data_IF_238621334221
#
_entry.id   IF_238621334221
#
_cell.length_a   1.000
_cell.length_b   1.000
_cell.length_c   1.000
_cell.angle_alpha   90.00
_cell.angle_beta   90.00
_cell.angle_gamma   90.00
#
_symmetry.space_group_name_H-M   'P 1'
#
loop_
_entity.id
_entity.type
_entity.pdbx_description
1 polymer ?
#
# COMPACT_ATOMS: atom_id res chain seq x y z
N UNK A 1 22.60 20.86 16.87
CA UNK A 1 22.06 20.21 15.34
C UNK A 1 20.76 20.09 15.68
N UNK A 2 20.20 20.04 14.29
CA UNK A 2 18.35 20.14 14.32
C UNK A 2 18.41 18.91 14.25
N UNK A 3 17.03 18.18 14.89
CA UNK A 3 16.83 17.11 14.94
C UNK A 3 16.24 16.66 14.14
N UNK A 4 16.80 16.25 12.81
CA UNK A 4 16.51 15.49 11.47
C UNK A 4 15.40 14.11 12.09
N UNK A 5 14.30 13.85 12.44
CA UNK A 5 13.63 12.78 12.26
C UNK A 5 13.96 12.36 11.53
N UNK A 6 14.37 10.80 11.62
CA UNK A 6 14.74 9.35 10.43
C UNK A 6 13.52 9.68 9.61
N UNK A 7 12.18 9.81 9.96
CA UNK A 7 11.14 10.06 9.00
C UNK A 7 10.67 11.07 9.40
N UNK A 8 9.51 11.65 8.14
CA UNK A 8 8.83 13.41 8.77
C UNK A 8 7.91 12.59 9.87
N UNK A 9 7.94 13.29 10.51
CA UNK A 9 6.64 13.36 11.95
C UNK A 9 5.12 13.30 10.85
N UNK A 10 4.10 12.43 10.92
CA UNK A 10 2.73 12.39 10.55
C UNK A 10 2.48 14.27 11.24
N UNK A 11 2.03 14.63 10.33
CA UNK A 11 1.03 15.48 10.52
C UNK A 11 -0.15 15.32 10.62
N UNK A 12 -0.87 15.88 11.39
CA UNK A 12 -2.70 15.20 11.74
C UNK A 12 -3.36 13.74 11.50
N UNK A 13 -1.88 12.78 12.84
CA UNK A 13 -2.50 11.72 12.56
C UNK A 13 -4.12 11.12 12.88
N UNK A 14 -4.30 12.01 14.08
CA UNK A 14 -5.00 11.73 14.80
C UNK A 14 -6.73 11.80 14.16
N UNK A 15 -6.65 12.31 12.97
CA UNK A 15 -7.98 12.55 12.11
C UNK A 15 -8.15 10.43 11.55
N UNK A 16 -6.81 10.17 11.70
CA UNK A 16 -6.81 8.45 10.76
C UNK A 16 -7.24 7.97 12.43
N UNK A 17 -6.32 8.23 13.26
CA UNK A 17 -6.51 7.27 14.85
C UNK A 17 -7.75 7.38 15.07
N UNK A 18 -8.40 8.43 15.15
CA UNK A 18 -10.32 8.42 15.01
C UNK A 18 -11.04 7.77 14.82
N UNK A 19 -10.57 7.37 13.36
CA UNK A 19 -11.23 6.75 12.67
C UNK A 19 -10.93 4.81 12.86
N UNK A 20 -9.80 4.57 13.38
CA UNK A 20 -9.47 3.08 13.16
C UNK A 20 -10.16 2.62 14.77
N UNK A 21 -10.16 3.84 15.93
CA UNK A 21 -10.36 3.54 17.07
C UNK A 21 -12.32 3.54 17.22
N UNK A 22 -13.03 4.01 16.49
CA UNK A 22 -13.90 4.13 16.03
C UNK A 22 -14.79 2.55 15.31
N UNK A 23 -13.65 1.55 14.94
CA UNK A 23 -13.93 0.60 13.96
C UNK A 23 -12.60 -0.40 14.88
N UNK A 24 -13.80 -1.61 15.57
CA UNK A 24 -13.30 -2.33 16.50
C UNK A 24 -12.43 -3.81 15.38
N UNK A 25 -13.01 -3.49 14.57
CA UNK A 25 -11.91 -4.78 13.40
C UNK A 25 -10.76 -3.74 12.89
N UNK A 26 -10.77 -2.59 12.61
CA UNK A 26 -9.49 -1.76 12.61
C UNK A 26 -9.21 -1.94 13.25
N UNK A 27 -9.27 -2.09 14.73
CA UNK A 27 -8.23 -1.83 15.88
C UNK A 27 -7.37 -3.77 15.98
N UNK A 28 -8.48 -4.25 15.70
CA UNK A 28 -7.85 -5.88 15.77
C UNK A 28 -6.93 -5.93 14.59
N UNK A 29 -7.19 -5.67 13.26
CA UNK A 29 -6.32 -5.77 12.20
C UNK A 29 -4.78 -5.28 12.67
N UNK A 30 -4.84 -4.24 12.90
CA UNK A 30 -3.74 -3.21 13.55
C UNK A 30 -2.66 -4.12 14.55
N UNK A 31 -3.54 -4.44 15.65
CA UNK A 31 -2.96 -5.29 16.30
C UNK A 31 -2.25 -6.30 15.97
N UNK A 32 -2.89 -7.78 15.49
CA UNK A 32 -2.50 -8.98 14.63
C UNK A 32 -1.82 -8.54 13.63
N UNK A 33 -1.81 -7.80 12.92
CA UNK A 33 -0.64 -7.40 11.85
C UNK A 33 0.81 -7.32 12.99
N UNK A 34 0.81 -6.01 13.89
CA UNK A 34 1.92 -5.86 14.32
C UNK A 34 2.25 -7.21 15.87
N UNK A 35 1.24 -8.03 15.74
CA UNK A 35 2.44 -8.86 16.47
C UNK A 35 2.64 -10.07 15.67
N UNK A 36 2.04 -10.33 14.40
CA UNK A 36 1.96 -11.44 13.57
C UNK A 36 4.19 -10.80 12.63
N UNK A 37 4.11 -9.21 12.78
CA UNK A 37 5.67 -8.62 12.38
C UNK A 37 6.59 -9.05 13.63
N UNK A 38 6.14 -9.41 14.74
CA UNK A 38 7.07 -9.65 15.94
C UNK A 38 6.96 -10.93 16.16
N UNK A 39 6.35 -11.90 16.13
CA UNK A 39 6.25 -14.14 15.78
C UNK A 39 6.80 -14.08 14.72
N UNK A 40 7.04 -13.56 13.04
CA UNK A 40 7.36 -14.01 11.95
C UNK A 40 9.15 -14.57 12.01
N UNK A 41 9.84 -13.84 13.24
CA UNK A 41 11.33 -14.06 13.22
C UNK A 41 11.32 -15.34 14.41
N UNK A 42 10.21 -15.83 14.92
CA UNK A 42 10.45 -16.93 16.35
C UNK A 42 11.53 -18.40 15.98
N UNK A 43 11.95 -18.42 14.45
CA UNK A 43 12.93 -19.60 13.92
C UNK A 43 14.11 -19.02 13.68
N UNK A 44 14.54 -17.94 13.60
CA UNK A 44 16.07 -17.20 13.36
C UNK A 44 16.83 -16.91 14.42
N UNK A 45 18.17 -17.11 15.22
CA UNK A 45 19.21 -16.65 14.89
C UNK A 45 19.69 -14.80 15.20
N UNK A 46 18.96 -14.86 14.03
CA UNK A 46 19.03 -13.21 13.54
C UNK A 46 17.97 -12.31 13.66
N UNK A 47 16.95 -12.31 14.06
CA UNK A 47 15.80 -11.22 13.72
C UNK A 47 15.80 -10.21 14.63
N UNK A 48 16.77 -9.87 15.71
CA UNK A 48 16.28 -8.84 16.75
C UNK A 48 17.58 -7.85 16.91
N UNK A 49 17.84 -6.65 16.53
CA UNK A 49 18.73 -6.00 16.53
C UNK A 49 19.40 -6.14 18.38
N UNK A 50 20.74 -6.33 17.80
CA UNK A 50 21.79 -6.21 19.23
C UNK A 50 21.21 -5.94 20.40
N UNK A 51 21.20 -6.22 21.69
CA UNK A 51 20.85 -5.52 23.03
C UNK A 51 21.07 -4.10 23.20
N UNK A 52 22.31 -3.76 22.81
CA UNK A 52 22.90 -2.57 22.95
C UNK A 52 22.10 -1.64 21.97
N UNK A 53 22.09 -2.39 20.91
CA UNK A 53 21.71 -1.27 19.53
C UNK A 53 20.01 -1.26 19.97
N UNK A 54 19.24 -1.91 20.41
CA UNK A 54 18.03 -2.17 20.81
C UNK A 54 17.76 -0.87 21.70
N UNK A 55 19.03 -0.99 23.05
CA UNK A 55 18.46 0.20 24.15
C UNK A 55 18.88 1.77 23.49
N UNK A 56 19.77 1.45 22.31
CA UNK A 56 20.00 2.98 22.09
C UNK A 56 18.58 3.59 21.17
N UNK A 57 18.17 2.74 20.59
CA UNK A 57 16.73 3.11 19.62
C UNK A 57 15.72 3.24 20.67
N UNK A 58 15.76 2.69 21.89
CA UNK A 58 14.69 3.14 22.84
C UNK A 58 14.76 4.73 23.47
N UNK A 59 16.24 5.11 24.00
CA UNK A 59 16.64 5.88 24.18
C UNK A 59 16.68 6.99 23.26
N UNK A 60 16.67 6.75 22.05
CA UNK A 60 16.72 7.60 20.77
C UNK A 60 15.00 8.10 20.49
N UNK A 61 13.94 7.16 20.92
CA UNK A 61 12.89 7.11 20.79
C UNK A 61 12.11 8.43 21.55
N UNK A 62 12.51 7.94 22.86
CA UNK A 62 12.33 8.72 24.17
C UNK A 62 12.64 10.20 23.70
N UNK A 63 14.21 10.37 23.45
CA UNK A 63 14.61 11.63 23.10
C UNK A 63 13.95 12.57 22.34
N UNK A 64 14.12 12.08 20.89
CA UNK A 64 13.18 12.43 19.86
C UNK A 64 11.61 12.66 19.37
N UNK A 65 11.35 11.53 20.19
CA UNK A 65 9.78 11.63 20.50
C UNK A 65 9.51 10.52 19.14
N UNK A 66 10.25 9.96 18.30
CA UNK A 66 10.03 9.14 17.31
C UNK A 66 9.63 7.27 17.42
N UNK A 67 8.34 7.42 17.49
CA UNK A 67 7.91 6.23 17.85
C UNK A 67 8.34 5.16 16.59
N UNK A 68 8.52 6.17 15.47
CA UNK A 68 8.84 4.88 14.67
C UNK A 68 9.89 4.48 14.25
N UNK A 69 11.41 4.76 14.79
CA UNK A 69 12.67 4.31 15.14
C UNK A 69 12.68 3.24 15.74
N UNK A 70 11.53 3.18 17.31
CA UNK A 70 11.14 2.13 17.79
C UNK A 70 10.78 0.87 17.43
N UNK A 71 9.46 0.86 16.68
CA UNK A 71 8.80 0.22 15.74
C UNK A 71 9.57 -0.59 14.66
N UNK A 72 10.13 -0.17 14.24
CA UNK A 72 11.46 -0.71 13.49
C UNK A 72 12.48 -1.20 14.05
N UNK A 73 13.06 -1.32 15.04
CA UNK A 73 13.61 -1.81 15.61
C UNK A 73 13.46 -3.21 16.73
N UNK A 74 11.39 -3.01 16.50
CA UNK A 74 10.73 -4.18 17.16
C UNK A 74 10.28 -5.01 16.33
N UNK A 75 9.89 -4.47 15.20
CA UNK A 75 9.22 -5.09 14.29
C UNK A 75 9.14 -5.03 12.91
N UNK A 76 10.36 -4.60 12.97
CA UNK A 76 10.79 -3.94 11.22
C UNK A 76 9.70 -3.52 10.30
N UNK A 77 9.07 -3.03 10.45
CA UNK A 77 8.57 -1.85 10.05
C UNK A 77 8.27 -0.29 10.65
N UNK A 78 7.77 0.60 9.83
CA UNK A 78 7.63 2.12 10.05
C UNK A 78 5.94 1.75 10.58
N UNK A 79 5.34 2.98 11.15
CA UNK A 79 4.09 3.24 11.50
C UNK A 79 2.86 3.23 10.41
N UNK A 80 3.85 3.55 9.42
CA UNK A 80 2.75 3.40 7.74
C UNK A 80 3.01 2.28 7.34
N UNK A 81 4.22 1.57 7.93
CA UNK A 81 4.43 0.32 6.93
C UNK A 81 2.77 -0.76 7.77
N UNK A 82 2.80 -0.51 8.80
CA UNK A 82 1.81 -1.28 9.83
C UNK A 82 0.81 -0.75 9.44
N UNK A 83 0.46 0.16 9.56
CA UNK A 83 -0.94 0.94 8.45
C UNK A 83 -1.47 0.26 7.42
N UNK A 84 -0.34 0.19 6.01
CA UNK A 84 -0.58 0.06 5.06
C UNK A 84 -0.34 -1.82 5.26
N UNK A 85 0.06 -2.69 5.82
CA UNK A 85 0.42 -4.18 6.24
C UNK A 85 -1.06 -4.62 6.62
N UNK A 86 -1.73 -3.58 7.57
CA UNK A 86 -3.50 -3.84 8.46
C UNK A 86 -4.28 -3.48 7.32
N UNK A 87 -3.80 -3.50 5.86
CA UNK A 87 -4.79 -2.55 5.28
C UNK A 87 -5.84 -1.02 5.32
N UNK A 88 -5.17 -0.41 6.70
CA UNK A 88 -6.12 0.40 7.26
C UNK A 88 -5.28 2.07 6.29
N UNK A 89 -4.03 2.06 5.90
CA UNK A 89 -3.85 2.77 4.85
C UNK A 89 -3.72 2.45 3.63
N UNK A 90 -4.10 3.52 2.46
CA UNK A 90 -3.80 3.07 0.98
C UNK A 90 -2.21 3.40 0.82
N UNK A 91 -1.81 2.68 -0.33
CA UNK A 91 -0.62 2.71 -0.99
C UNK A 91 -0.60 4.55 -2.07
N UNK A 92 0.69 5.35 -1.59
CA UNK A 92 1.07 6.11 -2.29
C UNK A 92 1.44 5.79 -4.17
N UNK A 93 0.39 6.40 -5.06
CA UNK A 93 1.17 5.95 -6.58
C UNK A 93 2.09 6.52 -6.80
N UNK A 94 3.33 5.52 -7.04
CA UNK A 94 5.02 6.49 -7.23
C UNK A 94 4.85 7.21 -6.00
N UNK A 95 5.23 6.53 -5.30
CA UNK A 95 5.28 6.87 -3.72
C UNK A 95 7.02 7.14 -3.92
N UNK A 96 8.07 7.69 -3.23
CA UNK A 96 9.70 7.89 -3.29
C UNK A 96 10.07 8.36 -4.50
N UNK A 97 9.47 8.41 -5.68
CA UNK A 97 10.07 8.18 -7.04
C UNK A 97 9.53 7.28 -7.51
N UNK A 98 9.39 6.05 -7.07
CA UNK A 98 9.65 4.70 -7.75
C UNK A 98 8.04 4.45 -8.36
N UNK A 99 8.16 3.51 -9.50
CA UNK A 99 6.91 3.11 -10.28
C UNK A 99 6.12 2.26 -9.33
N UNK A 100 4.99 2.32 -8.46
CA UNK A 100 4.55 1.63 -7.82
C UNK A 100 2.74 1.89 -7.91
N UNK A 101 2.01 0.81 -8.47
CA UNK A 101 2.04 -0.24 -9.00
C UNK A 101 2.55 0.02 -10.10
N UNK A 102 3.37 -1.10 -11.07
CA UNK A 102 4.38 -1.03 -12.33
C UNK A 102 3.50 -1.09 -13.13
N UNK A 103 2.46 -0.31 -14.24
CA UNK A 103 1.84 -0.44 -15.29
C UNK A 103 2.66 -1.31 -16.36
N UNK A 104 1.68 -2.69 -16.53
CA UNK A 104 2.26 -3.86 -17.72
C UNK A 104 1.30 -3.88 -18.75
N UNK A 105 0.59 -3.05 -18.81
CA UNK A 105 -0.32 -2.57 -20.17
C UNK A 105 -0.85 -1.43 -20.65
N UNK A 106 -0.89 -0.59 -21.47
CA UNK A 106 -1.28 0.52 -22.00
C UNK A 106 -2.18 0.78 -21.65
N UNK A 107 -3.15 1.68 -21.79
CA UNK A 107 -4.89 2.57 -22.13
C UNK A 107 -5.45 1.33 -22.82
N UNK A 108 -5.01 0.65 -24.15
CA UNK A 108 -5.40 -0.13 -24.73
C UNK A 108 -5.23 -1.54 -24.56
N UNK A 109 -5.15 -1.93 -23.52
CA UNK A 109 -4.76 -3.26 -22.55
C UNK A 109 -3.34 -4.32 -23.90
N UNK A 110 -2.55 -3.32 -24.07
CA UNK A 110 -1.48 -4.18 -25.04
C UNK A 110 -0.46 -4.11 -23.88
N UNK A 111 0.36 -5.31 -23.99
CA UNK A 111 1.71 -6.03 -23.37
C UNK A 111 2.59 -4.65 -23.64
N UNK A 112 2.83 -4.04 -22.33
CA UNK A 112 4.38 -3.09 -22.34
C UNK A 112 5.43 -4.49 -22.22
N UNK A 113 6.05 -4.51 -23.03
CA UNK A 113 7.59 -5.29 -22.75
C UNK A 113 8.65 -4.69 -22.25
N UNK A 114 8.71 -3.13 -22.38
CA UNK A 114 9.83 -2.18 -21.56
C UNK A 114 10.10 -2.39 -20.26
N UNK A 115 8.91 -2.62 -19.58
CA UNK A 115 9.06 -2.95 -18.13
C UNK A 115 9.91 -4.10 -17.47
N UNK A 116 10.44 -5.37 -18.20
CA UNK A 116 10.84 -6.39 -17.73
C UNK A 116 10.72 -7.19 -17.12
N UNK A 117 9.53 -6.63 -16.81
CA UNK A 117 8.44 -7.74 -15.56
C UNK A 117 7.76 -9.39 -16.60
N UNK A 118 7.93 -10.64 -16.00
CA UNK A 118 7.24 -11.48 -16.67
C UNK A 118 6.28 -11.43 -16.34
N UNK A 119 5.04 -12.52 -17.02
CA UNK A 119 3.71 -12.47 -16.83
C UNK A 119 3.52 -13.72 -17.59
N UNK A 120 2.81 -14.48 -17.18
CA UNK A 120 2.25 -15.83 -17.70
C UNK A 120 1.45 -15.76 -18.96
N UNK A 121 1.81 -16.02 -20.29
CA UNK A 121 0.94 -15.73 -21.27
C UNK A 121 -0.94 -16.21 -20.45
N UNK A 122 -1.19 -17.39 -19.58
CA UNK A 122 -2.43 -17.27 -19.09
C UNK A 122 -2.78 -15.91 -18.36
N UNK A 123 -2.00 -15.40 -17.65
CA UNK A 123 -2.56 -14.21 -16.87
C UNK A 123 -2.98 -13.29 -17.77
N UNK A 124 -2.06 -13.03 -18.52
CA UNK A 124 -2.08 -12.11 -20.13
C UNK A 124 -3.55 -11.83 -20.85
N UNK A 125 -3.30 -13.45 -21.04
CA UNK A 125 -5.10 -14.01 -21.67
C UNK A 125 -6.49 -13.63 -21.14
N UNK A 126 -6.42 -13.72 -19.44
CA UNK A 126 -7.28 -13.87 -18.91
C UNK A 126 -7.33 -12.35 -18.42
N UNK A 127 -6.46 -11.51 -18.50
CA UNK A 127 -6.80 -9.82 -18.72
C UNK A 127 -7.45 -8.96 -20.12
N UNK A 128 -7.12 -10.08 -21.00
CA UNK A 128 -7.27 -9.75 -22.38
C UNK A 128 -8.65 -9.88 -22.17
N UNK A 129 -9.31 -11.02 -22.10
CA UNK A 129 -10.79 -11.64 -21.78
C UNK A 129 -11.72 -11.07 -21.26
N UNK A 130 -11.53 -10.30 -20.13
CA UNK A 130 -12.25 -8.99 -18.86
C UNK A 130 -12.29 -7.79 -19.20
N UNK A 131 -10.63 -7.29 -20.42
CA UNK A 131 -10.68 -5.70 -20.95
C UNK A 131 -11.77 -5.75 -21.70
N UNK A 132 -11.74 -7.05 -22.72
CA UNK A 132 -12.89 -7.14 -24.19
C UNK A 132 -14.32 -7.18 -23.57
N UNK A 133 -14.89 -7.85 -22.39
CA UNK A 133 -16.04 -8.16 -22.12
C UNK A 133 -16.52 -6.26 -21.33
N UNK A 134 -15.46 -5.94 -20.36
CA UNK A 134 -16.16 -4.67 -19.70
C UNK A 134 -15.36 -3.37 -20.56
N UNK A 135 -16.11 -2.99 -21.10
CA UNK A 135 -15.78 -1.47 -22.22
C UNK A 135 -15.78 -0.31 -21.48
N UNK A 136 -15.29 0.59 -20.97
CA UNK A 136 -15.61 1.86 -20.60
C UNK A 136 -14.90 1.77 -18.96
N UNK A 137 -14.30 0.27 -18.34
CA UNK A 137 -13.33 0.20 -17.30
C UNK A 137 -12.21 1.10 -17.37
N UNK A 138 -11.26 1.68 -16.81
CA UNK A 138 -10.14 1.73 -16.49
C UNK A 138 -9.17 1.07 -15.88
N UNK A 139 -9.19 -0.11 -16.77
CA UNK A 139 -8.37 -1.14 -16.25
C UNK A 139 -6.80 -1.35 -16.90
N UNK A 140 -6.21 -1.79 -16.02
CA UNK A 140 -4.39 -2.16 -16.69
C UNK A 140 -4.29 -3.75 -15.54
N UNK A 141 -3.40 -4.36 -16.53
CA UNK A 141 -2.34 -5.35 -16.02
C UNK A 141 -1.70 -4.03 -15.36
N UNK A 142 -0.86 -4.94 -14.10
CA UNK A 142 -0.06 -3.98 -13.28
C UNK A 142 1.04 -5.07 -12.54
N UNK A 143 1.81 -4.72 -11.71
CA UNK A 143 2.84 -5.33 -10.61
C UNK A 143 3.00 -4.27 -9.51
N UNK A 144 1.88 -5.21 -8.52
CA UNK A 144 2.17 -4.37 -7.82
C UNK A 144 2.72 -4.83 -6.02
N UNK A 145 3.17 -4.28 -5.26
CA UNK A 145 4.45 -4.95 -4.13
C UNK A 145 4.21 -3.78 -2.83
N UNK A 146 4.07 -4.11 -1.59
CA UNK A 146 4.24 -3.89 -0.46
C UNK A 146 5.70 -3.53 -0.18
N UNK A 147 6.08 -2.35 0.33
CA UNK A 147 7.10 -1.95 0.96
C UNK A 147 7.63 -2.33 2.56
N UNK A 148 8.38 -2.71 3.34
CA UNK A 148 8.80 -2.62 4.31
C UNK A 148 10.01 -1.92 4.80
N UNK A 149 10.48 -0.99 5.81
CA UNK A 149 11.40 -0.48 6.53
C UNK A 149 11.94 -0.90 7.31
N UNK A 150 13.08 -1.70 7.16
CA UNK A 150 14.34 -2.17 8.80
C UNK A 150 15.46 -1.62 8.61
N UNK A 151 15.98 -1.71 9.52
CA UNK A 151 17.38 -1.67 9.95
C UNK A 151 17.86 -2.52 9.02
N UNK A 152 18.98 -2.47 8.57
CA UNK A 152 20.63 -3.14 8.28
C UNK A 152 21.06 -3.92 9.10
N UNK A 153 21.60 -4.76 9.21
CA UNK A 153 21.70 -5.57 10.68
C UNK A 153 23.35 -5.14 10.97
N UNK A 154 24.00 -4.98 9.77
CA UNK A 154 25.69 -4.58 9.65
C UNK A 154 25.75 -3.21 10.11
N UNK A 155 24.87 -1.85 8.97
CA UNK A 155 25.47 -0.69 9.24
C UNK A 155 24.20 0.09 9.81
N UNK A 156 23.00 -0.11 10.29
CA UNK A 156 22.02 0.47 10.98
C UNK A 156 21.45 1.32 9.69
N UNK A 157 21.97 1.36 9.18
CA UNK A 157 21.03 2.31 8.06
C UNK A 157 19.73 1.84 7.64
N UNK A 158 18.48 2.66 7.47
CA UNK A 158 17.30 2.41 7.33
C UNK A 158 17.33 1.68 5.59
N UNK A 159 16.89 0.38 5.42
CA UNK A 159 17.15 -0.29 4.22
C UNK A 159 14.97 -0.47 3.69
N UNK A 160 14.84 -0.38 2.16
CA UNK A 160 13.48 -0.34 2.06
C UNK A 160 13.38 -1.72 1.10
N UNK A 161 12.88 -3.23 1.80
CA UNK A 161 12.35 -4.11 0.83
C UNK A 161 11.07 -4.21 0.15
N UNK A 162 11.12 -5.24 -0.51
CA UNK A 162 9.71 -5.11 -1.26
C UNK A 162 9.32 -6.60 -0.61
N UNK A 163 7.82 -6.73 -0.70
CA UNK A 163 7.30 -7.91 -0.12
C UNK A 163 5.93 -8.17 -0.82
N UNK A 164 4.98 -9.30 -0.89
CA UNK A 164 4.40 -9.60 -1.49
C UNK A 164 3.89 -9.41 -2.56
N UNK A 165 4.87 -9.61 -3.90
CA UNK A 165 4.84 -9.12 -4.98
C UNK A 165 3.94 -9.86 -5.71
N UNK A 166 2.82 -9.13 -6.73
CA UNK A 166 1.84 -10.14 -7.56
C UNK A 166 1.63 -8.96 -8.74
N UNK A 167 1.30 -10.04 -9.81
CA UNK A 167 0.68 -9.56 -11.09
C UNK A 167 -0.84 -9.49 -10.32
N UNK A 168 -1.02 -8.69 -10.96
CA UNK A 168 -2.60 -8.33 -10.71
C UNK A 168 -3.43 -7.22 -11.70
N UNK A 169 -5.09 -7.12 -11.71
CA UNK A 169 -5.36 -5.89 -12.60
C UNK A 169 -5.46 -4.77 -11.75
N UNK A 170 -5.77 -3.79 -11.99
CA UNK A 170 -5.53 -2.46 -11.32
C UNK A 170 -6.61 -1.85 -11.90
N UNK A 171 -7.62 -1.61 -11.57
CA UNK A 171 -8.65 -0.60 -11.76
C UNK A 171 -8.67 0.47 -11.21
N UNK A 172 -8.62 2.01 -12.05
CA UNK A 172 -8.43 3.22 -11.76
C UNK A 172 -9.64 4.39 -11.72
N UNK A 173 -10.10 4.48 -10.73
CA UNK A 173 -11.46 5.59 -10.75
C UNK A 173 -10.84 7.14 -10.24
N UNK A 174 -11.23 8.47 -10.76
CA UNK A 174 -11.29 9.30 -10.55
C UNK A 174 -10.89 9.52 -8.85
N UNK A 175 -10.49 10.36 -8.82
CA UNK A 175 -10.70 10.88 -7.28
C UNK A 175 -11.83 11.82 -6.72
N UNK A 176 -12.69 11.31 -5.88
CA UNK A 176 -13.33 12.51 -5.58
C UNK A 176 -12.92 13.92 -5.24
N UNK A 177 -13.50 15.02 -5.55
CA UNK A 177 -13.13 16.55 -5.16
C UNK A 177 -12.38 16.80 -4.12
N UNK A 178 -13.24 16.34 -3.16
CA UNK A 178 -12.82 16.40 -1.19
C UNK A 178 -11.81 15.62 -0.82
N UNK A 179 -10.91 14.66 -2.14
CA UNK A 179 -9.17 14.24 -2.21
C UNK A 179 -8.35 15.03 -2.20
N UNK A 180 -8.72 15.93 -3.48
CA UNK A 180 -7.64 17.04 -4.63
C UNK A 180 -7.16 17.69 -3.39
N UNK A 181 -8.08 18.29 -2.57
CA UNK A 181 -7.88 19.50 -1.99
C UNK A 181 -6.87 19.35 -0.32
N UNK A 182 -6.36 18.26 -0.13
CA UNK A 182 -5.73 17.83 0.66
C UNK A 182 -3.97 17.47 1.18
N UNK A 183 -3.68 18.47 2.10
CA UNK A 183 -2.10 18.68 2.34
C UNK A 183 -1.27 17.92 2.75
N UNK A 184 -1.93 16.73 3.57
CA UNK A 184 -0.98 15.78 3.87
C UNK A 184 -1.99 14.71 3.34
N UNK A 185 -1.05 13.40 4.21
CA UNK A 185 -1.10 11.58 3.85
C UNK A 185 -2.28 11.57 4.49
N UNK A 186 -2.29 11.54 5.97
CA UNK A 186 -3.05 11.17 6.62
C UNK A 186 -4.47 12.14 6.32
N UNK A 187 -4.55 13.17 5.83
CA UNK A 187 -5.74 13.65 5.31
C UNK A 187 -6.28 12.98 4.21
N UNK A 188 -5.73 12.61 3.10
CA UNK A 188 -5.63 11.75 2.02
C UNK A 188 -5.99 10.36 2.21
N UNK A 189 -5.94 9.50 3.28
CA UNK A 189 -6.31 8.86 4.16
C UNK A 189 -7.38 9.24 4.40
N UNK A 190 -7.76 9.92 5.45
CA UNK A 190 -8.99 10.02 6.16
C UNK A 190 -10.03 10.31 5.40
N UNK A 191 -9.72 10.91 3.76
CA UNK A 191 -10.88 11.08 2.53
C UNK A 191 -11.32 9.62 2.11
N UNK A 192 -10.32 8.70 1.77
CA UNK A 192 -10.52 7.66 1.39
C UNK A 192 -10.68 6.60 2.05
N UNK A 193 -11.11 6.66 3.83
CA UNK A 193 -11.08 5.38 4.45
C UNK A 193 -12.56 4.79 4.45
N UNK A 194 -13.94 5.48 3.69
CA UNK A 194 -14.88 4.80 3.87
C UNK A 194 -14.92 4.09 2.55
N UNK A 195 -14.59 4.58 1.56
CA UNK A 195 -14.07 3.59 0.60
C UNK A 195 -12.91 2.43 0.66
N UNK A 196 -11.98 2.89 1.40
CA UNK A 196 -10.72 1.31 1.34
C UNK A 196 -11.59 0.58 2.67
N UNK A 197 -12.46 1.12 3.56
CA UNK A 197 -13.14 -0.33 4.72
C UNK A 197 -14.04 -0.74 3.64
N UNK A 198 -15.15 -0.50 2.86
CA UNK A 198 -15.81 -1.18 2.23
C UNK A 198 -14.91 -2.21 0.94
N UNK A 199 -14.56 -1.99 0.42
CA UNK A 199 -12.98 -2.74 -0.34
C UNK A 199 -12.84 -3.44 0.69
N UNK A 200 -12.01 -3.02 1.53
CA UNK A 200 -11.60 -4.38 2.67
C UNK A 200 -12.48 -5.39 2.97
N UNK A 201 -13.78 -5.05 3.67
CA UNK A 201 -14.87 -5.42 3.89
C UNK A 201 -14.95 -6.82 2.52
N UNK A 202 -15.27 -6.56 1.55
CA UNK A 202 -15.67 -7.23 0.56
C UNK A 202 -14.73 -7.81 -0.25
N UNK A 203 -13.34 -7.49 -0.16
CA UNK A 203 -12.48 -7.44 -1.24
C UNK A 203 -11.04 -7.64 -0.52
N UNK A 204 -10.95 -8.42 0.35
CA UNK A 204 -10.11 -8.17 1.44
C UNK A 204 -8.31 -8.36 1.32
N UNK A 205 -8.47 -8.92 0.27
CA UNK A 205 -6.83 -9.53 -0.39
C UNK A 205 -6.67 -7.79 -1.78
N UNK A 206 -7.68 -7.27 -1.46
CA UNK A 206 -7.25 -6.00 -2.42
C UNK A 206 -6.40 -5.04 -2.26
N UNK A 207 -5.20 -4.62 -2.62
CA UNK A 207 -4.68 -2.64 -2.75
C UNK A 207 -5.71 -2.40 -3.16
N UNK A 208 -5.35 -0.77 -1.89
CA UNK A 208 -6.32 0.51 -2.67
C UNK A 208 -5.14 1.20 -2.93
N UNK A 209 -4.71 1.81 -3.68
CA UNK A 209 -3.91 3.21 -3.98
C UNK A 209 -4.21 4.26 -4.45
N UNK A 210 -3.87 5.53 -4.42
CA UNK A 210 -4.16 6.55 -4.35
C UNK A 210 -3.00 7.75 -4.62
N UNK A 211 -3.26 9.33 -5.30
CA UNK A 211 -2.44 9.89 -5.69
C UNK A 211 -2.94 10.73 -6.51
N UNK A 212 -1.98 12.32 -6.22
CA UNK A 212 -2.33 13.45 -7.26
C UNK A 212 -1.24 13.01 -8.59
N UNK A 213 -2.05 13.36 -9.87
CA UNK A 213 -1.39 13.42 -10.79
C UNK A 213 -0.88 11.94 -10.88
N UNK A 214 -1.60 10.69 -10.65
CA UNK A 214 -0.82 9.53 -10.77
C UNK A 214 -1.14 8.57 -11.68
N UNK A 215 -1.95 8.88 -12.40
CA UNK A 215 -2.60 8.15 -14.20
C UNK A 215 -2.54 9.41 -15.38
N UNK A 216 -1.40 8.77 -16.40
CA UNK A 216 -2.01 9.66 -17.78
C UNK A 216 -2.68 9.00 -18.40
N UNK A 217 -3.64 9.86 -19.14
CA UNK A 217 -4.36 9.32 -19.82
C UNK A 217 -4.42 10.47 -21.21
N UNK A 218 -4.15 10.24 -22.36
CA UNK A 218 -4.04 10.89 -23.15
C UNK A 218 -3.20 12.55 -22.87
N UNK A 219 -1.92 11.99 -21.77
CA UNK A 219 -1.43 13.37 -21.76
C UNK A 219 -1.28 14.08 -20.84
N UNK A 220 -2.70 13.84 -20.26
CA UNK A 220 -3.08 14.39 -18.97
C UNK A 220 -2.91 13.77 -17.83
N UNK A 221 -2.21 13.79 -16.47
CA UNK A 221 -1.94 13.68 -15.47
C UNK A 221 -3.44 13.91 -14.14
N UNK A 222 -3.48 13.21 -13.68
CA UNK A 222 -5.39 13.04 -12.75
C UNK A 222 -5.06 12.46 -11.39
N UNK A 223 -5.82 12.59 -10.25
CA UNK A 223 -6.02 12.39 -9.34
C UNK A 223 -6.74 10.93 -9.39
N UNK A 224 -6.00 9.96 -9.59
CA UNK A 224 -6.76 8.52 -9.26
C UNK A 224 -6.66 7.93 -8.31
N UNK A 225 -8.10 7.07 -7.82
CA UNK A 225 -8.25 6.18 -6.69
C UNK A 225 -7.78 4.50 -7.81
N UNK A 226 -6.58 3.76 -7.36
CA UNK A 226 -6.09 2.89 -7.52
C UNK A 226 -6.98 1.56 -6.35
N UNK A 227 -7.71 0.59 -7.17
CA UNK A 227 -8.50 -0.58 -6.65
C UNK A 227 -7.12 -1.65 -6.89
N UNK A 228 -6.11 -2.36 -6.87
CA UNK A 228 -5.50 -3.35 -7.31
C UNK A 228 -6.25 -4.88 -6.38
N UNK A 229 -5.91 -5.55 -7.74
CA UNK A 229 -7.18 -7.34 -7.35
C UNK A 229 -5.38 -7.89 -7.85
N UNK A 230 -5.14 -8.80 -7.38
CA UNK A 230 -3.93 -9.85 -7.61
C UNK A 230 -4.92 -11.12 -8.36
N UNK A 231 -4.45 -11.48 -9.43
CA UNK A 231 -4.95 -12.30 -10.10
C UNK A 231 -4.98 -13.57 -9.26
N UNK A 232 -3.70 -14.35 -8.84
CA UNK A 232 -3.46 -15.60 -8.36
C UNK A 232 -4.04 -15.64 -6.69
N UNK A 233 -4.64 -14.41 -5.88
CA UNK A 233 -5.75 -14.28 -4.82
C UNK A 233 -6.84 -13.87 -5.35
N UNK A 234 -7.39 -13.80 -6.70
CA UNK A 234 -8.98 -14.21 -6.86
C UNK A 234 -9.22 -15.07 -7.67
N UNK A 235 -8.40 -15.53 -8.46
CA UNK A 235 -8.80 -16.49 -9.40
C UNK A 235 -9.91 -16.57 -10.47
N UNK A 236 -10.74 -17.72 -10.71
CA UNK A 236 -11.59 -16.96 -11.80
C UNK A 236 -12.78 -16.37 -11.11
N UNK A 237 -12.96 -15.72 -9.70
CA UNK A 237 -13.58 -14.76 -9.41
C UNK A 237 -13.09 -13.63 -10.00
N UNK A 238 -12.43 -13.14 -10.34
CA UNK A 238 -11.49 -12.00 -10.69
C UNK A 238 -12.43 -11.02 -11.65
N UNK A 239 -13.51 -11.27 -12.33
CA UNK A 239 -14.27 -10.80 -12.96
C UNK A 239 -15.32 -10.26 -12.04
N UNK A 240 -16.32 -10.90 -11.32
CA UNK A 240 -16.87 -11.02 -10.11
C UNK A 240 -16.06 -9.50 -9.24
N UNK A 241 -15.17 -9.63 -8.54
CA UNK A 241 -14.54 -9.12 -7.67
C UNK A 241 -14.16 -7.65 -8.35
N UNK A 242 -14.18 -7.66 -9.70
CA UNK A 242 -14.00 -6.14 -10.57
C UNK A 242 -15.26 -5.50 -10.41
N UNK A 243 -16.17 -6.26 -10.64
CA UNK A 243 -17.78 -5.66 -10.48
C UNK A 243 -18.44 -5.15 -9.37
N UNK A 244 -17.73 -5.60 -8.24
CA UNK A 244 -18.08 -5.14 -6.58
C UNK A 244 -16.61 -4.17 -6.37
N UNK A 245 -15.51 -3.67 -6.85
CA UNK A 245 -15.06 -2.62 -6.75
C UNK A 245 -15.92 -1.72 -7.18
N UNK A 246 -16.07 -1.98 -8.79
CA UNK A 246 -17.24 -0.82 -9.07
C UNK A 246 -18.06 -0.13 -8.48
N UNK A 247 -18.87 -1.07 -7.95
CA UNK A 247 -19.65 -0.90 -7.50
C UNK A 247 -19.64 -0.06 -5.60
N UNK A 248 -18.43 -0.42 -5.31
CA UNK A 248 -17.87 0.28 -3.70
C UNK A 248 -17.70 1.63 -4.35
N UNK A 249 -16.96 1.92 -5.46
CA UNK A 249 -16.27 3.53 -5.84
C UNK A 249 -17.09 3.88 -6.79
N UNK A 250 -18.22 3.99 -7.52
CA UNK A 250 -19.11 4.57 -8.51
C UNK A 250 -20.65 4.30 -7.66
N UNK A 251 -20.64 4.52 -6.11
CA UNK A 251 -21.73 4.83 -5.74
C UNK A 251 -21.70 6.71 -4.58
#
# INVERSE_FOLDING_TARGET
MENSTLFPREEKAELLFEKILKDPEACRRLTETFYESMDADTDIECGYLPPEKFAYALLDAYKNRDLTALLMAICQNSMFDLLRNSFLAPFRFNADGQENPVFLTDEKGNFLREKGIHVSDRDYDRFRRIYREKQGVKMYLAYGYRKRHAYDEDTMEVEEYKMGEHIGVLLVYELPDSVREKETEAQAYAAVWDIMMAIQKKLPRAFVYYGQDSVEDGGKRYDGLGVFLPIHKFADRLEKMIGIADEIVMK
#
